data_IF_307011247665
#
_entry.id   IF_307011247665
#
_cell.length_a   1.000
_cell.length_b   1.000
_cell.length_c   1.000
_cell.angle_alpha   90.00
_cell.angle_beta   90.00
_cell.angle_gamma   90.00
#
_symmetry.space_group_name_H-M   'P 1'
#
loop_
_entity.id
_entity.type
_entity.pdbx_description
1 polymer ?
#
# COMPACT_ATOMS: atom_id res chain seq x y z
N UNK A 1 -2.68 -4.20 -4.58
CA UNK A 1 -3.41 -3.81 -6.21
C UNK A 1 -2.72 -2.95 -6.46
N UNK A 2 -2.18 -2.48 -7.28
CA UNK A 2 -1.88 -1.63 -8.38
C UNK A 2 -2.96 -0.52 -8.53
N UNK A 3 -2.93 0.63 -8.10
CA UNK A 3 -4.33 1.57 -7.74
C UNK A 3 -4.73 2.09 -9.59
N UNK A 4 -5.76 1.05 -9.91
CA UNK A 4 -6.15 1.01 -11.32
C UNK A 4 -6.53 2.43 -11.95
N UNK A 5 -6.48 3.87 -10.72
CA UNK A 5 -6.86 4.99 -11.48
C UNK A 5 -5.83 5.65 -10.94
N UNK A 6 -4.80 5.66 -10.45
CA UNK A 6 -3.73 6.85 -10.42
C UNK A 6 -2.38 5.84 -11.19
N UNK A 7 -1.70 6.74 -11.90
CA UNK A 7 -0.50 6.11 -12.73
C UNK A 7 0.13 7.36 -12.92
N UNK A 8 1.80 6.76 -13.02
CA UNK A 8 2.76 7.63 -13.09
C UNK A 8 3.72 7.44 -14.29
N UNK A 9 3.50 7.52 -15.11
CA UNK A 9 3.52 8.22 -16.80
C UNK A 9 4.51 9.02 -17.16
N UNK A 10 6.12 8.81 -17.93
CA UNK A 10 6.68 9.87 -18.60
C UNK A 10 6.78 11.32 -17.55
N UNK A 11 6.93 11.05 -16.40
CA UNK A 11 7.18 12.19 -15.53
C UNK A 11 5.69 12.82 -14.86
N UNK A 12 4.38 12.30 -15.81
CA UNK A 12 2.88 13.27 -15.35
C UNK A 12 1.80 11.93 -14.66
N UNK A 13 1.69 12.77 -13.64
CA UNK A 13 1.03 12.05 -12.58
C UNK A 13 -0.83 12.03 -13.51
N UNK A 14 -1.72 11.00 -13.44
CA UNK A 14 -2.54 11.05 -13.64
C UNK A 14 -3.22 10.56 -12.76
N UNK A 15 -4.50 10.89 -12.46
CA UNK A 15 -5.58 10.31 -11.89
C UNK A 15 -6.74 10.56 -12.47
N UNK A 16 -7.54 8.84 -12.12
CA UNK A 16 -9.22 8.79 -13.31
C UNK A 16 -9.86 8.87 -12.64
N UNK A 17 -10.46 10.40 -11.92
CA UNK A 17 -11.61 10.10 -10.86
C UNK A 17 -12.83 9.45 -10.89
N UNK A 18 -13.25 8.73 -12.22
CA UNK A 18 -14.55 7.82 -12.05
C UNK A 18 -14.24 6.19 -11.37
N UNK A 19 -12.81 5.56 -12.16
CA UNK A 19 -12.19 4.58 -11.37
C UNK A 19 -12.08 4.67 -10.08
N UNK A 20 -11.71 5.53 -9.61
CA UNK A 20 -11.59 6.04 -7.86
C UNK A 20 -12.91 6.34 -7.33
N UNK A 21 -13.94 6.78 -8.04
CA UNK A 21 -15.21 6.55 -7.44
C UNK A 21 -15.92 5.53 -7.18
N UNK A 22 -15.73 4.21 -8.22
CA UNK A 22 -15.73 2.61 -8.14
C UNK A 22 -15.23 2.36 -7.16
N UNK A 23 -13.93 2.56 -6.71
CA UNK A 23 -13.01 1.86 -6.34
C UNK A 23 -13.81 2.07 -4.76
N UNK A 24 -14.20 3.29 -4.11
CA UNK A 24 -14.56 3.76 -2.73
C UNK A 24 -16.29 3.37 -2.99
N UNK A 25 -16.87 3.71 -3.78
CA UNK A 25 -18.41 2.29 -3.77
C UNK A 25 -17.90 1.26 -3.77
N UNK A 26 -16.97 0.54 -4.36
CA UNK A 26 -17.08 -0.91 -3.93
C UNK A 26 -16.71 -1.70 -2.52
N UNK A 27 -15.33 -0.63 -2.39
CA UNK A 27 -14.83 -1.41 -0.42
C UNK A 27 -15.69 -0.60 0.15
N UNK A 28 -17.06 0.50 0.28
CA UNK A 28 -18.10 0.84 1.25
C UNK A 28 -18.99 0.04 1.24
N UNK A 29 -18.90 -1.05 0.25
CA UNK A 29 -20.28 -2.04 0.15
C UNK A 29 -20.14 -3.35 0.73
N UNK A 30 -18.65 -3.41 0.57
CA UNK A 30 -18.30 -4.54 0.65
C UNK A 30 -17.19 -4.38 2.47
N UNK A 31 -17.63 -3.84 3.15
CA UNK A 31 -16.91 -3.71 4.49
C UNK A 31 -16.81 -4.93 4.94
N UNK A 32 -15.09 -5.35 5.23
CA UNK A 32 -15.20 -6.64 5.73
C UNK A 32 -15.30 -6.06 7.23
N UNK A 33 -15.01 -7.18 8.46
CA UNK A 33 -15.43 -7.43 9.86
C UNK A 33 -13.75 -6.78 9.80
N UNK A 34 -12.64 -7.10 9.34
CA UNK A 34 -11.24 -6.58 9.62
C UNK A 34 -10.89 -5.36 9.51
N UNK A 35 -11.66 -4.88 8.55
CA UNK A 35 -11.79 -3.53 8.05
C UNK A 35 -12.25 -2.44 8.62
N UNK A 36 -13.54 -2.82 9.10
CA UNK A 36 -15.01 -1.68 9.82
C UNK A 36 -14.46 -0.87 10.57
N UNK A 37 -13.24 -1.17 11.67
CA UNK A 37 -13.33 0.20 12.62
C UNK A 37 -12.48 1.21 11.86
N UNK A 38 -11.67 0.90 10.96
CA UNK A 38 -10.76 1.82 10.42
C UNK A 38 -11.54 2.39 9.25
N UNK A 39 -12.63 1.64 8.43
CA UNK A 39 -13.51 2.36 7.17
C UNK A 39 -14.80 3.35 7.95
N UNK A 40 -14.83 2.71 9.23
CA UNK A 40 -16.13 3.62 9.82
C UNK A 40 -15.48 4.68 10.26
N UNK A 41 -14.06 4.86 11.14
CA UNK A 41 -13.93 6.23 11.78
C UNK A 41 -13.96 6.89 10.05
N UNK A 42 -13.28 6.82 8.67
CA UNK A 42 -13.14 7.17 7.70
C UNK A 42 -14.62 7.88 7.09
N UNK A 43 -15.90 6.86 7.11
CA UNK A 43 -17.10 7.50 6.90
C UNK A 43 -17.71 8.04 7.61
N UNK A 44 -17.16 8.28 9.07
CA UNK A 44 -18.19 9.00 10.38
C UNK A 44 -17.66 10.61 9.45
N UNK A 45 -16.00 10.79 10.02
CA UNK A 45 -15.54 11.72 9.21
C UNK A 45 -16.43 12.29 7.90
N UNK A 46 -16.61 12.01 6.81
CA UNK A 46 -17.79 12.17 6.03
C UNK A 46 -19.21 12.66 6.39
N UNK A 47 -19.76 12.19 7.99
CA UNK A 47 -20.74 12.15 7.99
C UNK A 47 -21.78 11.59 7.81
N UNK A 48 -21.56 10.27 7.05
CA UNK A 48 -22.24 9.06 6.28
C UNK A 48 -22.77 7.89 7.37
N UNK A 49 -22.27 8.15 8.53
CA UNK A 49 -22.85 7.25 9.43
C UNK A 49 -23.69 7.45 10.29
N UNK A 50 -25.00 6.64 10.37
CA UNK A 50 -26.24 6.98 11.74
C UNK A 50 -26.44 6.28 12.57
N UNK A 51 -26.17 6.38 13.71
CA UNK A 51 -26.23 5.74 14.99
C UNK A 51 -25.34 4.51 14.74
N UNK A 52 -24.01 4.74 14.49
CA UNK A 52 -22.72 3.31 14.16
C UNK A 52 -23.05 2.62 12.45
N UNK A 53 -23.85 3.32 11.61
CA UNK A 53 -24.43 2.04 10.65
C UNK A 53 -24.15 3.44 9.36
N UNK A 54 -23.62 2.48 8.22
CA UNK A 54 -23.79 3.16 6.95
C UNK A 54 -24.69 3.21 6.65
N UNK A 55 -25.50 5.11 6.41
CA UNK A 55 -26.72 5.74 5.61
C UNK A 55 -26.18 5.51 3.65
N UNK A 56 -27.03 4.48 3.41
CA UNK A 56 -26.87 4.24 2.06
C UNK A 56 -27.25 5.72 1.16
N UNK A 57 -28.30 6.72 1.69
CA UNK A 57 -28.68 8.02 0.97
C UNK A 57 -27.68 8.89 0.98
N UNK A 58 -27.28 8.77 2.19
CA UNK A 58 -26.16 9.96 2.77
C UNK A 58 -25.01 9.63 2.02
N UNK A 59 -24.34 8.39 1.81
CA UNK A 59 -23.47 7.40 1.08
C UNK A 59 -23.35 8.31 -0.27
N UNK A 60 -24.20 7.79 -1.14
CA UNK A 60 -24.64 7.99 -2.72
C UNK A 60 -24.89 9.88 -2.69
N UNK A 61 -25.17 10.84 -2.13
CA UNK A 61 -25.04 12.02 -2.15
C UNK A 61 -23.77 12.68 -1.26
N UNK A 62 -23.02 11.87 -0.91
CA UNK A 62 -21.55 12.44 -0.38
C UNK A 62 -20.30 12.05 -1.13
N UNK A 63 -20.58 10.58 -2.08
CA UNK A 63 -19.37 9.99 -2.77
C UNK A 63 -18.10 10.93 -3.51
N UNK A 64 -18.93 12.00 -4.05
CA UNK A 64 -18.16 12.31 -4.91
C UNK A 64 -17.25 14.13 -4.03
N UNK A 65 -17.63 13.96 -2.65
CA UNK A 65 -16.71 14.60 -2.21
C UNK A 65 -15.91 13.69 -1.16
N UNK A 66 -16.28 12.44 -1.09
CA UNK A 66 -15.35 11.49 -0.78
C UNK A 66 -14.06 11.13 -1.55
N UNK A 67 -14.63 11.78 -2.62
CA UNK A 67 -13.96 11.34 -3.99
C UNK A 67 -12.83 11.87 -4.10
N UNK A 68 -13.17 13.21 -4.17
CA UNK A 68 -12.52 14.61 -4.83
C UNK A 68 -11.37 14.78 -3.42
N UNK A 69 -11.99 14.52 -2.18
CA UNK A 69 -11.05 14.83 -1.14
C UNK A 69 -10.19 13.86 -0.68
N UNK A 70 -10.38 12.63 -1.34
CA UNK A 70 -9.20 11.41 -1.23
C UNK A 70 -8.14 11.52 -2.68
N UNK A 71 -8.46 11.94 -3.66
CA UNK A 71 -7.43 11.96 -4.57
C UNK A 71 -6.12 12.79 -4.15
N UNK A 72 -5.74 13.50 -3.26
CA UNK A 72 -5.06 14.25 -2.77
C UNK A 72 -3.75 13.04 -2.66
N UNK A 73 -4.23 12.12 -1.61
CA UNK A 73 -4.08 11.12 -0.86
C UNK A 73 -3.23 10.11 -2.02
N UNK A 74 -3.85 9.75 -2.98
CA UNK A 74 -3.40 9.02 -4.32
C UNK A 74 -2.40 9.38 -4.90
N UNK A 75 -2.02 10.75 -5.25
CA UNK A 75 -1.18 11.95 -5.80
C UNK A 75 0.00 11.60 -5.21
N UNK A 76 0.05 11.99 -3.34
CA UNK A 76 1.19 11.72 -3.42
C UNK A 76 2.08 10.29 -3.03
N UNK A 77 0.95 9.05 -3.04
CA UNK A 77 1.42 7.53 -3.81
C UNK A 77 1.96 7.94 -4.45
N UNK A 78 1.70 8.10 -5.92
CA UNK A 78 2.64 8.39 -7.22
C UNK A 78 3.76 9.75 -7.01
N UNK A 79 3.30 10.45 -6.03
CA UNK A 79 5.01 10.90 -5.93
C UNK A 79 6.07 10.27 -4.85
N UNK A 80 5.67 9.72 -3.95
CA UNK A 80 6.39 8.54 -3.15
C UNK A 80 7.26 7.39 -4.11
N UNK A 81 6.45 6.90 -5.00
CA UNK A 81 6.54 6.00 -6.22
C UNK A 81 7.95 6.46 -7.14
N UNK A 82 7.97 7.95 -7.53
CA UNK A 82 8.85 8.72 -8.35
C UNK A 82 10.15 8.78 -7.45
N UNK A 83 9.98 9.25 -6.43
CA UNK A 83 11.14 9.58 -5.63
C UNK A 83 11.93 8.95 -4.76
N UNK A 84 11.32 7.74 -4.36
CA UNK A 84 11.91 6.31 -3.74
C UNK A 84 12.53 5.95 -5.19
N UNK A 85 14.13 5.53 -5.13
CA UNK A 85 15.04 4.92 -6.08
C UNK A 85 15.46 3.82 -5.31
N UNK A 86 15.13 3.28 -4.55
CA UNK A 86 15.72 1.98 -3.69
C UNK A 86 15.56 1.13 -4.77
N UNK A 87 14.27 0.47 -5.48
CA UNK A 87 14.03 -0.25 -5.83
C UNK A 87 13.23 0.58 -6.85
N UNK A 88 14.32 1.28 -7.95
CA UNK A 88 13.90 1.65 -9.22
C UNK A 88 13.23 0.84 -10.14
N UNK A 89 12.34 1.96 -11.11
CA UNK A 89 11.56 1.06 -12.17
C UNK A 89 12.02 0.57 -13.19
N UNK A 90 13.56 0.54 -13.33
CA UNK A 90 14.12 -0.58 -14.26
C UNK A 90 14.43 -2.08 -13.81
N UNK A 91 15.14 -2.08 -12.41
CA UNK A 91 15.39 -2.62 -11.46
C UNK A 91 13.73 -4.05 -11.78
N UNK A 92 12.62 -3.03 -11.16
CA UNK A 92 11.31 -3.96 -10.77
C UNK A 92 11.19 -4.28 -12.78
N UNK A 93 11.09 -3.27 -13.47
CA UNK A 93 10.82 -4.09 -14.61
C UNK A 93 11.35 -5.26 -14.65
N UNK A 94 12.62 -5.23 -14.91
CA UNK A 94 13.88 -6.37 -15.03
C UNK A 94 12.94 -7.49 -14.37
N UNK A 95 12.79 -7.52 -12.91
CA UNK A 95 12.18 -8.81 -12.20
C UNK A 95 10.88 -8.92 -12.79
N UNK A 96 10.12 -8.03 -12.96
CA UNK A 96 8.83 -8.75 -13.28
C UNK A 96 8.66 -9.69 -15.03
N UNK A 97 10.01 -9.43 -15.85
CA UNK A 97 9.90 -9.89 -17.17
C UNK A 97 10.05 -10.98 -17.03
N UNK A 98 11.59 -11.32 -15.93
CA UNK A 98 11.95 -12.64 -15.65
C UNK A 98 11.27 -13.70 -15.00
N UNK A 99 10.60 -12.74 -13.78
CA UNK A 99 9.69 -13.92 -13.20
C UNK A 99 7.90 -13.53 -13.18
N UNK A 100 7.16 -13.29 -14.20
CA UNK A 100 5.82 -13.08 -14.26
C UNK A 100 5.46 -13.72 -13.53
N UNK A 101 3.85 -13.58 -12.79
CA UNK A 101 3.13 -14.46 -12.28
C UNK A 101 3.43 -15.06 -11.20
N UNK A 102 4.93 -14.89 -10.64
CA UNK A 102 5.47 -15.74 -9.42
C UNK A 102 4.86 -14.73 -8.45
N UNK A 103 5.75 -15.07 -7.03
CA UNK A 103 5.92 -14.75 -5.86
C UNK A 103 6.73 -13.50 -6.03
N UNK A 104 7.89 -13.83 -6.97
CA UNK A 104 8.72 -12.56 -6.56
C UNK A 104 8.58 -11.54 -7.11
N UNK A 105 7.63 -11.40 -8.03
CA UNK A 105 7.09 -10.28 -9.01
C UNK A 105 5.99 -9.65 -7.84
N UNK A 106 4.88 -10.60 -7.12
CA UNK A 106 4.40 -9.69 -6.44
C UNK A 106 4.96 -9.03 -5.30
N UNK A 107 5.90 -9.94 -4.77
CA UNK A 107 6.50 -9.32 -3.30
C UNK A 107 7.28 -7.62 -3.79
N UNK A 108 7.78 -8.16 -5.20
CA UNK A 108 8.46 -6.91 -5.20
C UNK A 108 7.93 -6.14 -5.91
N UNK A 109 6.87 -5.91 -6.30
CA UNK A 109 5.57 -4.50 -6.81
C UNK A 109 5.02 -4.23 -5.42
N UNK A 110 4.75 -4.98 -4.13
CA UNK A 110 4.59 -4.65 -2.79
C UNK A 110 5.00 -3.87 -1.90
N UNK A 111 6.32 -4.17 -1.88
CA UNK A 111 7.56 -3.21 -1.21
C UNK A 111 7.75 -2.10 -2.20
N UNK A 112 7.44 -2.05 -3.51
CA UNK A 112 7.79 -0.77 -4.13
C UNK A 112 6.69 0.38 -3.95
N UNK A 113 5.41 -0.70 -3.87
CA UNK A 113 3.99 0.08 -3.21
C UNK A 113 3.90 0.65 -1.84
N UNK A 114 4.51 -0.09 -1.01
CA UNK A 114 4.84 0.29 0.56
C UNK A 114 5.70 1.33 0.64
N UNK A 115 6.61 1.27 -0.12
CA UNK A 115 7.95 2.38 0.08
C UNK A 115 6.98 3.29 -0.48
N UNK A 116 6.51 3.76 -1.39
CA UNK A 116 6.05 4.86 -2.05
C UNK A 116 4.91 5.54 -1.24
N UNK A 117 4.03 4.54 -0.32
CA UNK A 117 3.43 5.36 0.79
C UNK A 117 4.05 5.89 2.20
N UNK A 118 5.18 5.03 2.51
CA UNK A 118 6.06 5.80 3.54
C UNK A 118 7.03 6.45 3.54
N UNK A 119 7.14 6.88 1.91
CA UNK A 119 8.36 7.56 1.32
C UNK A 119 7.93 8.99 2.74
N UNK A 120 9.38 9.31 3.05
CA UNK A 120 9.10 10.93 3.66
C UNK A 120 8.18 12.28 2.31
N UNK A 121 7.68 11.80 0.89
CA UNK A 121 6.99 12.78 0.53
C UNK A 121 5.85 12.02 0.04
N UNK A 122 5.64 11.01 0.30
CA UNK A 122 4.82 10.11 0.17
C UNK A 122 3.07 10.21 0.52
N UNK A 123 2.40 8.88 0.84
CA UNK A 123 1.14 9.29 1.21
C UNK A 123 0.78 9.44 2.50
N UNK A 124 1.33 8.53 3.08
CA UNK A 124 1.53 8.53 4.84
C UNK A 124 1.93 9.59 5.12
N UNK A 125 2.96 10.16 5.22
CA UNK A 125 4.00 11.30 5.15
C UNK A 125 2.70 12.74 4.68
N UNK A 126 2.04 12.52 3.74
CA UNK A 126 0.95 13.93 3.58
C UNK A 126 -0.12 13.76 4.53
N UNK A 127 -0.43 12.53 4.33
CA UNK A 127 -2.10 12.23 5.94
C UNK A 127 -1.66 12.65 7.09
N UNK A 128 -0.02 12.43 6.88
CA UNK A 128 0.10 12.71 8.79
C UNK A 128 0.36 14.40 9.04
N UNK A 129 1.14 15.32 7.64
CA UNK A 129 1.61 16.65 7.60
C UNK A 129 -0.05 17.21 7.89
N UNK A 130 -0.43 16.95 6.79
CA UNK A 130 -2.28 17.79 6.96
C UNK A 130 -3.31 17.35 8.13
N UNK A 131 -2.86 16.49 8.72
CA UNK A 131 -3.43 15.76 9.29
C UNK A 131 -5.04 15.38 9.34
N UNK A 132 -4.77 14.86 8.07
CA UNK A 132 -6.42 13.83 7.16
C UNK A 132 -6.68 12.63 7.99
N UNK A 133 -7.58 13.13 9.02
CA UNK A 133 -8.22 12.15 9.77
C UNK A 133 -8.85 10.67 8.98
N UNK A 134 -9.87 11.27 8.19
CA UNK A 134 -10.29 10.49 7.13
C UNK A 134 -9.51 10.04 6.15
N UNK A 135 -8.61 10.05 5.48
CA UNK A 135 -7.84 9.59 4.80
C UNK A 135 -6.77 8.47 5.95
N UNK A 136 -6.77 8.74 6.55
CA UNK A 136 -6.08 7.92 7.60
C UNK A 136 -6.47 6.73 7.75
N UNK A 137 -8.09 6.69 8.23
CA UNK A 137 -8.99 5.69 8.16
C UNK A 137 -9.31 4.72 7.15
N UNK A 138 -9.27 5.72 5.92
CA UNK A 138 -9.47 5.02 4.49
C UNK A 138 -7.99 4.28 4.07
N UNK A 139 -6.65 4.68 4.02
CA UNK A 139 -5.57 4.08 4.39
C UNK A 139 -5.07 3.01 5.25
N UNK A 140 -6.20 3.07 6.43
CA UNK A 140 -5.52 1.48 7.28
C UNK A 140 -7.15 0.92 6.57
N UNK A 141 -7.91 1.18 6.72
CA UNK A 141 -9.37 0.21 5.58
C UNK A 141 -8.63 -0.59 4.28
N UNK A 142 -8.22 0.24 3.15
CA UNK A 142 -8.04 -0.53 2.56
C UNK A 142 -6.39 -1.28 2.44
N UNK A 143 -5.61 -1.39 3.65
CA UNK A 143 -4.61 -2.11 3.85
C UNK A 143 -4.82 -3.79 3.82
N UNK A 144 -4.35 -4.71 2.48
CA UNK A 144 -5.08 -5.50 2.33
C UNK A 144 -3.68 -6.36 2.03
N UNK A 145 -3.81 -7.70 2.12
CA UNK A 145 -2.80 -8.76 1.38
C UNK A 145 -1.42 -8.33 1.94
N UNK A 146 -0.17 -8.39 1.21
CA UNK A 146 1.12 -8.52 1.54
C UNK A 146 0.96 -7.33 1.81
N UNK A 147 0.76 -6.00 1.60
CA UNK A 147 1.06 -4.83 1.98
C UNK A 147 0.66 -4.65 3.33
N UNK A 148 -0.15 -5.32 3.73
CA UNK A 148 -0.26 -5.21 5.84
C UNK A 148 0.41 -5.89 6.09
N UNK A 149 0.98 -6.65 5.44
CA UNK A 149 2.04 -7.72 6.56
C UNK A 149 3.36 -7.29 6.39
N UNK A 150 3.53 -6.62 5.34
CA UNK A 150 5.00 -5.68 5.44
C UNK A 150 4.89 -4.54 6.02
N UNK A 151 3.38 -3.83 6.44
CA UNK A 151 3.43 -2.51 7.15
C UNK A 151 2.31 -2.91 8.71
N UNK A 152 2.74 -3.84 9.37
CA UNK A 152 2.11 -4.26 10.30
C UNK A 152 1.93 -2.90 11.27
N UNK A 153 3.11 -2.27 11.66
CA UNK A 153 2.96 -1.33 12.43
C UNK A 153 1.86 -0.07 12.38
N UNK A 154 1.19 -0.02 11.33
CA UNK A 154 0.06 0.98 11.24
C UNK A 154 -0.97 0.48 11.68
N UNK A 155 -1.36 -0.70 11.74
CA UNK A 155 -2.73 -1.42 12.05
C UNK A 155 -2.56 -0.71 13.68
N UNK A 156 -1.71 -1.11 14.61
CA UNK A 156 -1.57 -1.07 16.10
C UNK A 156 -1.04 0.68 16.48
N UNK A 157 -0.59 1.44 15.59
CA UNK A 157 -0.15 2.80 15.72
C UNK A 157 -1.69 3.17 15.46
N UNK A 158 -2.49 3.02 14.61
CA UNK A 158 -3.74 3.48 14.35
C UNK A 158 -5.13 3.25 15.71
N UNK A 159 -4.85 1.89 16.01
CA UNK A 159 -5.43 1.69 17.26
C UNK A 159 -5.68 3.11 18.23
N UNK A 160 -4.41 2.88 18.63
CA UNK A 160 -4.10 4.03 19.80
C UNK A 160 -4.31 5.62 19.41
N UNK A 161 -3.81 5.75 18.18
CA UNK A 161 -4.39 6.92 17.57
C UNK A 161 -6.14 6.88 17.88
N UNK A 162 -6.70 6.72 17.49
CA UNK A 162 -8.14 6.32 17.73
C UNK A 162 -8.72 6.76 18.97
N UNK A 163 -7.50 6.77 20.37
CA UNK A 163 -7.95 7.31 21.35
C UNK A 163 -6.99 8.15 21.96
N UNK A 164 -5.89 8.43 21.54
CA UNK A 164 -5.07 9.94 21.96
C UNK A 164 -5.16 10.65 21.16
N UNK A 165 -4.81 10.55 19.41
CA UNK A 165 -5.18 11.46 18.17
C UNK A 165 -3.70 11.90 18.29
N UNK A 166 -3.16 10.83 18.42
CA UNK A 166 -1.06 11.57 18.21
C UNK A 166 -0.81 10.60 17.01
N UNK A 167 -0.57 11.92 16.57
CA UNK A 167 -0.16 11.71 14.81
C UNK A 167 1.48 11.02 14.79
N UNK A 168 2.45 11.59 16.34
CA UNK A 168 3.41 10.91 16.53
C UNK A 168 3.40 9.32 16.28
N UNK A 169 2.78 8.93 17.05
CA UNK A 169 2.63 7.18 16.73
C UNK A 169 2.25 6.64 14.91
N UNK A 170 2.10 7.53 14.65
CA UNK A 170 1.46 7.33 12.55
C UNK A 170 2.95 6.98 12.50
N UNK A 171 3.31 8.39 12.90
CA UNK A 171 5.04 9.24 12.13
C UNK A 171 5.89 8.03 12.11
N UNK A 172 6.27 7.41 13.66
CA UNK A 172 6.67 6.45 14.58
C UNK A 172 6.66 5.26 13.52
N UNK A 173 5.33 4.89 13.29
CA UNK A 173 5.01 3.56 12.97
C UNK A 173 5.61 3.84 11.20
N UNK A 174 5.18 4.82 10.57
CA UNK A 174 5.77 5.16 8.47
C UNK A 174 7.18 4.98 8.81
N UNK A 175 8.13 5.88 9.66
CA UNK A 175 9.50 5.48 9.82
C UNK A 175 9.71 4.13 10.07
N UNK A 176 9.15 3.59 10.99
CA UNK A 176 9.40 1.76 11.17
C UNK A 176 9.54 0.86 10.33
N UNK A 177 7.83 1.53 9.18
CA UNK A 177 8.06 0.43 8.15
C UNK A 177 8.80 1.02 6.90
N UNK A 178 9.21 1.61 6.86
CA UNK A 178 10.24 2.81 5.70
C UNK A 178 11.79 1.98 5.63
N UNK A 179 12.20 1.86 7.00
CA UNK A 179 13.44 1.14 7.39
C UNK A 179 13.63 -0.31 6.92
N UNK A 180 12.57 -0.83 7.75
CA UNK A 180 12.24 -2.11 6.94
C UNK A 180 12.11 -2.53 5.53
N UNK A 181 11.68 -1.90 5.20
CA UNK A 181 11.03 -2.08 3.89
C UNK A 181 12.18 -1.38 2.61
N UNK A 182 12.98 -1.06 2.96
CA UNK A 182 14.23 -0.16 2.36
C UNK A 182 15.02 -1.16 2.61
N UNK A 183 15.47 -2.10 3.65
CA UNK A 183 16.59 -3.26 3.37
C UNK A 183 15.80 -4.64 2.71
N UNK A 184 15.01 -4.46 2.50
CA UNK A 184 14.12 -5.37 1.99
C UNK A 184 14.47 -4.91 0.38
N UNK A 185 14.14 -4.02 0.24
CA UNK A 185 14.15 -3.16 -1.32
C UNK A 185 16.00 -3.51 -1.76
N UNK A 186 16.87 -2.94 -0.88
CA UNK A 186 17.89 -3.24 -1.21
C UNK A 186 18.45 -5.09 -1.47
N UNK A 187 18.30 -5.66 -0.48
CA UNK A 187 18.27 -7.17 -0.86
C UNK A 187 17.67 -7.60 -2.30
N UNK A 188 16.69 -6.94 -2.55
CA UNK A 188 16.12 -7.18 -3.78
C UNK A 188 17.10 -6.87 -5.35
N UNK A 189 17.16 -5.40 -4.69
CA UNK A 189 18.07 -4.83 -5.87
C UNK A 189 19.55 -5.53 -6.28
N UNK A 190 20.12 -5.96 -5.13
CA UNK A 190 21.24 -6.79 -5.22
C UNK A 190 21.04 -8.32 -5.59
N UNK A 191 20.36 -8.95 -5.54
CA UNK A 191 19.86 -9.90 -6.28
C UNK A 191 19.56 -9.68 -7.72
N UNK A 192 18.90 -8.89 -7.74
CA UNK A 192 18.79 -8.26 -9.35
C UNK A 192 19.37 -8.00 -10.39
N UNK A 193 20.82 -7.20 -9.34
CA UNK A 193 22.22 -6.82 -10.56
C UNK A 193 22.71 -8.20 -10.94
N UNK A 194 22.60 -9.61 -10.19
CA UNK A 194 23.30 -10.46 -10.51
C UNK A 194 22.65 -11.68 -11.30
N UNK A 195 21.29 -11.35 -11.93
CA UNK A 195 20.51 -11.69 -13.01
C UNK A 195 21.42 -11.45 -14.28
N UNK A 196 21.42 -12.83 -14.92
CA UNK A 196 22.16 -13.25 -16.02
C UNK A 196 23.45 -13.03 -15.89
N UNK A 197 24.30 -12.71 -14.91
CA UNK A 197 25.72 -14.05 -14.29
C UNK A 197 25.57 -14.97 -13.39
N UNK A 198 24.51 -15.15 -12.54
CA UNK A 198 23.82 -16.26 -12.10
C UNK A 198 22.74 -17.16 -12.84
N UNK A 199 22.89 -18.42 -13.13
CA UNK A 199 21.61 -19.22 -12.76
C UNK A 199 20.44 -18.55 -12.67
N UNK A 200 19.62 -18.96 -13.29
CA UNK A 200 18.18 -18.92 -12.42
C UNK A 200 17.13 -19.22 -11.37
N UNK A 201 18.13 -20.60 -11.36
CA UNK A 201 18.08 -21.42 -10.00
C UNK A 201 18.59 -20.81 -9.07
N UNK A 202 19.32 -20.60 -9.17
CA UNK A 202 20.64 -19.39 -8.18
C UNK A 202 20.05 -18.11 -7.76
N UNK A 203 19.23 -17.63 -8.49
CA UNK A 203 18.33 -16.15 -8.39
C UNK A 203 17.81 -16.37 -7.50
N UNK A 204 16.60 -17.48 -7.53
CA UNK A 204 15.29 -18.06 -6.92
C UNK A 204 15.85 -18.53 -5.95
N UNK A 205 16.61 -19.32 -5.78
CA UNK A 205 17.11 -19.67 -4.33
C UNK A 205 17.16 -18.70 -3.21
N UNK A 206 18.03 -17.80 -4.06
CA UNK A 206 18.25 -16.11 -3.39
C UNK A 206 17.16 -15.40 -2.85
N UNK A 207 16.16 -15.08 -3.87
CA UNK A 207 14.72 -14.75 -3.49
C UNK A 207 13.69 -15.64 -2.52
N UNK A 208 13.91 -16.65 -2.65
CA UNK A 208 13.50 -17.60 -1.34
C UNK A 208 13.35 -17.07 -0.26
N UNK A 209 14.99 -18.07 0.13
CA UNK A 209 15.80 -17.48 1.31
C UNK A 209 16.03 -16.20 1.91
N UNK A 210 15.88 -15.23 1.09
CA UNK A 210 16.46 -13.85 1.71
C UNK A 210 15.21 -13.21 1.46
N UNK A 211 14.28 -13.12 0.83
CA UNK A 211 12.77 -12.07 0.70
C UNK A 211 11.21 -12.91 1.21
N UNK A 212 11.70 -14.22 0.39
CA UNK A 212 9.75 -15.00 0.61
C UNK A 212 9.58 -15.70 1.90
N UNK A 213 10.84 -16.44 2.49
CA UNK A 213 10.79 -17.29 3.80
C UNK A 213 10.25 -16.34 4.97
N UNK A 214 11.64 -15.13 5.17
CA UNK A 214 11.31 -14.16 5.68
C UNK A 214 9.90 -13.74 6.23
N UNK A 215 9.06 -13.52 5.02
CA UNK A 215 8.16 -13.12 4.98
C UNK A 215 7.10 -13.85 5.17
N UNK A 216 7.06 -15.26 4.97
CA UNK A 216 6.24 -16.41 5.44
C UNK A 216 5.49 -16.83 4.08
N UNK A 217 6.07 -16.40 3.10
CA UNK A 217 5.64 -16.69 1.67
C UNK A 217 6.01 -17.42 0.79
N UNK A 218 6.63 -18.51 1.52
CA UNK A 218 6.84 -20.12 0.77
C UNK A 218 6.03 -21.01 0.73
N UNK A 219 5.66 -21.02 -0.58
CA UNK A 219 4.54 -21.93 -1.10
C UNK A 219 5.75 -23.58 -0.66
N UNK A 220 5.81 -24.32 -0.26
CA UNK A 220 6.03 -25.42 -0.01
C UNK A 220 5.52 -26.38 -1.32
N UNK A 221 6.48 -26.93 -2.41
CA UNK A 221 6.55 -27.34 -3.27
C UNK A 221 5.22 -28.58 -3.36
N UNK A 222 4.30 -28.50 -3.82
CA UNK A 222 3.36 -29.62 -4.22
C UNK A 222 4.72 -30.65 -4.71
N UNK A 223 4.57 -31.71 -3.98
CA UNK A 223 5.18 -32.60 -4.63
C UNK A 223 3.99 -33.15 -5.67
N UNK A 224 4.59 -33.16 -6.85
CA UNK A 224 3.94 -33.80 -7.76
C UNK A 224 2.84 -35.26 -7.54
N UNK A 225 1.96 -34.91 -8.01
CA UNK A 225 1.07 -36.57 -7.92
C UNK A 225 1.03 -37.13 -9.32
#
# INVERSE_FOLDING_TARGET
>A
MSSPFALLQDGVITIRREPLRYFFWDHVQEIRSSCKTSLHHALDRYGILTGGRLDQQSFRSRLDIIVDGEIPIFFHHEVGERLQDILDGDTLRRIISSYPDSAIEYVSRSIKDVLADTHPQGMVSYIIREQRDASLGFYVGFLAGLRRELFPEIVQAFELFLRDRDWGLIEQARRTCWDKNCRLAETIRQIAADMGRESEEEIKARFTTQILTPLGLDVPERKGD
#
